data_IF_764611959026
#
_entry.id   IF_764611959026
#
_cell.length_a   1.000
_cell.length_b   1.000
_cell.length_c   1.000
_cell.angle_alpha   90.00
_cell.angle_beta   90.00
_cell.angle_gamma   90.00
#
_symmetry.space_group_name_H-M   'P 1'
#
loop_
_entity.id
_entity.type
_entity.pdbx_description
1 polymer ?
#
# COMPACT_ATOMS: atom_id res chain seq x y z
N UNK A 1 2.26 14.88 -6.85
CA UNK A 1 1.55 15.16 -8.15
C UNK A 1 0.24 15.05 -7.75
N UNK A 2 -0.82 15.91 -8.60
CA UNK A 2 -1.93 16.67 -8.35
C UNK A 2 -2.30 16.44 -6.87
N UNK A 3 -1.31 16.76 -6.40
CA UNK A 3 -1.90 17.52 -4.50
C UNK A 3 -2.01 15.66 -4.01
N UNK A 4 -1.69 14.57 -4.30
CA UNK A 4 -0.66 13.87 -3.89
C UNK A 4 0.17 13.19 -3.45
N UNK A 5 0.17 13.68 -1.91
CA UNK A 5 1.80 12.72 -1.73
C UNK A 5 2.23 11.27 -1.70
N UNK A 6 3.35 10.87 -1.65
CA UNK A 6 3.85 9.28 -1.47
C UNK A 6 4.35 9.54 -0.56
N UNK A 7 4.25 8.24 0.37
CA UNK A 7 5.16 8.19 1.58
C UNK A 7 5.85 6.81 1.46
N UNK A 8 7.11 6.46 1.95
CA UNK A 8 7.42 5.19 1.62
C UNK A 8 7.92 4.72 3.20
N UNK A 9 6.89 3.51 3.61
CA UNK A 9 6.80 2.78 5.34
C UNK A 9 7.05 1.24 5.08
N UNK A 10 8.36 1.03 4.71
CA UNK A 10 8.82 -0.18 3.67
C UNK A 10 8.96 -0.97 4.88
N UNK A 11 9.33 -0.73 5.87
CA UNK A 11 9.89 -1.06 7.51
C UNK A 11 8.49 -1.17 8.27
N UNK A 12 6.96 -1.49 7.75
CA UNK A 12 5.99 -1.87 7.93
C UNK A 12 5.94 -2.91 7.46
N UNK A 13 6.19 -3.69 7.92
CA UNK A 13 6.62 -5.37 7.61
C UNK A 13 5.52 -6.35 8.56
N UNK A 14 4.53 -5.45 9.20
CA UNK A 14 3.57 -6.33 10.24
C UNK A 14 2.43 -5.62 10.16
N UNK A 15 1.45 -5.97 10.82
CA UNK A 15 -0.11 -5.41 10.99
C UNK A 15 0.04 -4.02 11.69
N UNK A 16 1.05 -4.32 13.21
CA UNK A 16 0.63 -3.55 13.65
C UNK A 16 1.46 -2.11 13.05
N UNK A 17 2.52 -2.11 12.29
CA UNK A 17 2.97 -0.81 11.93
C UNK A 17 2.17 -0.27 11.00
N UNK A 18 1.28 -0.92 10.01
CA UNK A 18 0.97 -0.68 9.10
C UNK A 18 -0.37 0.28 9.91
N UNK A 19 -1.31 -0.53 10.87
CA UNK A 19 -1.91 0.81 11.81
C UNK A 19 -2.00 1.66 12.25
N UNK A 20 -0.32 1.44 12.49
CA UNK A 20 -0.02 3.27 13.40
C UNK A 20 0.39 3.83 12.16
N UNK A 21 0.58 3.68 10.86
CA UNK A 21 1.08 4.50 9.73
C UNK A 21 -0.07 5.27 9.00
N UNK A 22 -1.36 4.23 8.78
CA UNK A 22 -2.49 4.78 8.49
C UNK A 22 -3.17 5.75 9.25
N UNK A 23 -3.14 5.53 11.01
CA UNK A 23 -3.59 6.27 12.15
C UNK A 23 -2.84 7.52 12.14
N UNK A 24 -1.54 7.44 11.88
CA UNK A 24 -0.75 8.48 12.10
C UNK A 24 -0.59 9.21 10.81
N UNK A 25 -1.40 9.13 9.44
CA UNK A 25 -0.77 10.20 8.19
C UNK A 25 -2.36 11.33 8.24
N UNK A 26 -3.42 11.43 8.84
CA UNK A 26 -3.65 12.33 9.34
C UNK A 26 -4.90 12.96 7.87
N UNK A 27 -5.13 11.79 6.96
CA UNK A 27 -5.83 12.25 5.69
C UNK A 27 -6.09 10.70 5.35
N UNK A 28 -6.99 10.78 3.72
CA UNK A 28 -7.58 9.50 3.51
C UNK A 28 -5.97 8.92 2.56
N UNK A 29 -5.96 7.64 2.74
CA UNK A 29 -4.54 7.09 2.58
C UNK A 29 -5.21 6.03 1.07
N UNK A 30 -4.80 6.20 0.27
CA UNK A 30 -4.71 4.79 -0.77
C UNK A 30 -2.86 3.88 -0.51
N UNK A 31 -3.45 2.71 -0.24
CA UNK A 31 -2.16 1.39 0.52
C UNK A 31 -1.93 0.95 -0.56
N UNK A 32 -0.46 0.33 -0.25
CA UNK A 32 -0.22 -0.78 -1.05
C UNK A 32 0.30 -1.79 0.11
N UNK A 33 -0.20 -2.96 -0.11
CA UNK A 33 -0.20 -3.84 1.16
C UNK A 33 0.06 -5.31 -0.10
N UNK A 34 1.07 -5.85 0.93
CA UNK A 34 1.28 -7.23 0.25
C UNK A 34 2.91 -8.10 0.28
N UNK A 35 3.30 -9.09 0.18
CA UNK A 35 4.89 -9.39 0.32
C UNK A 35 4.38 -11.17 0.90
N UNK A 36 4.98 -11.48 1.79
CA UNK A 36 4.85 -12.43 2.52
C UNK A 36 4.42 -12.31 3.88
N UNK A 37 3.50 -12.51 4.33
CA UNK A 37 2.39 -12.36 5.66
C UNK A 37 2.62 -12.96 6.92
N UNK A 38 3.65 -13.99 7.16
CA UNK A 38 4.11 -14.71 7.87
C UNK A 38 2.91 -15.58 8.72
N UNK A 39 1.76 -16.10 8.46
CA UNK A 39 0.85 -16.55 8.77
C UNK A 39 0.40 -14.93 9.91
N UNK A 40 0.20 -13.62 9.90
CA UNK A 40 -0.40 -12.98 10.40
C UNK A 40 -1.70 -12.75 10.30
N UNK A 41 -2.75 -12.36 11.36
CA UNK A 41 -4.13 -12.06 11.40
C UNK A 41 -3.76 -10.43 10.72
N UNK A 42 -4.89 -10.31 9.31
CA UNK A 42 -4.78 -9.09 8.69
C UNK A 42 -5.84 -8.40 8.84
N UNK A 43 -6.88 -9.47 9.72
CA UNK A 43 -8.13 -8.55 10.08
C UNK A 43 -8.35 -7.35 10.41
N UNK A 44 -7.70 -6.91 11.50
CA UNK A 44 -7.19 -5.29 11.86
C UNK A 44 -7.27 -4.22 11.04
N UNK A 45 -6.83 -4.62 9.57
CA UNK A 45 -6.28 -3.45 9.03
C UNK A 45 -7.97 -3.19 7.78
N UNK A 46 -8.75 -4.08 8.61
CA UNK A 46 -10.51 -4.02 7.55
C UNK A 46 -10.95 -2.64 8.72
N UNK A 47 -11.26 -2.56 9.35
CA UNK A 47 -12.14 -1.02 10.37
C UNK A 47 -10.88 -0.29 10.04
N UNK A 48 -9.64 -0.21 10.07
CA UNK A 48 -8.92 0.82 9.81
C UNK A 48 -8.98 1.40 8.37
N UNK A 49 -8.77 0.52 7.12
CA UNK A 49 -8.94 0.87 6.02
C UNK A 49 -10.56 1.34 5.61
N UNK A 50 -11.66 1.29 6.46
CA UNK A 50 -12.45 1.47 6.24
C UNK A 50 -12.78 3.26 7.10
N UNK A 51 -11.74 3.38 7.62
CA UNK A 51 -12.13 4.78 8.09
C UNK A 51 -11.16 5.80 7.68
N UNK A 52 -9.79 5.38 7.48
CA UNK A 52 -8.69 5.96 7.11
C UNK A 52 -8.58 5.73 5.38
N UNK A 53 -8.65 4.56 4.50
CA UNK A 53 -8.47 4.26 3.43
C UNK A 53 -9.33 4.69 1.82
N UNK A 54 -8.80 5.30 1.27
CA UNK A 54 -9.07 5.92 -0.27
C UNK A 54 -9.01 4.23 -1.16
N UNK A 55 -7.90 3.73 -1.05
CA UNK A 55 -8.08 2.45 -1.79
C UNK A 55 -6.83 1.51 -1.15
N UNK A 56 -7.44 0.19 -1.85
CA UNK A 56 -6.11 -0.78 -1.37
C UNK A 56 -5.41 -1.33 -2.48
N UNK A 57 -4.36 -1.45 -3.05
CA UNK A 57 -3.45 -2.27 -3.60
C UNK A 57 -2.75 -3.36 -3.07
N UNK A 58 -2.95 -5.03 -3.78
CA UNK A 58 -2.42 -5.67 -3.05
C UNK A 58 -1.08 -6.49 -4.52
N UNK A 59 -0.17 -6.46 -3.77
CA UNK A 59 1.27 -7.35 -4.50
C UNK A 59 1.41 -8.34 -3.88
N UNK A 60 2.07 -8.86 -4.10
CA UNK A 60 2.98 -10.14 -3.95
C UNK A 60 2.46 -11.64 -3.40
N UNK A 61 2.96 -12.58 -3.11
CA UNK A 61 2.79 -13.88 -2.50
C UNK A 61 1.37 -13.99 -1.61
N UNK A 62 0.99 -13.25 -0.50
CA UNK A 62 -0.19 -13.09 0.11
C UNK A 62 -1.37 -11.93 0.21
N UNK A 63 -1.09 -11.56 -1.06
CA UNK A 63 -2.39 -10.60 -1.98
C UNK A 63 -3.81 -11.06 -2.04
N UNK A 64 -4.14 -12.32 -1.77
CA UNK A 64 -5.47 -13.09 -1.87
C UNK A 64 -5.83 -13.28 -0.56
N UNK A 65 -4.64 -13.28 0.29
CA UNK A 65 -5.13 -13.48 1.59
C UNK A 65 -5.49 -12.52 2.05
N UNK A 66 -4.60 -11.23 1.87
CA UNK A 66 -5.37 -9.96 2.49
C UNK A 66 -6.35 -9.48 1.85
N UNK A 67 -6.75 -9.48 0.87
CA UNK A 67 -7.36 -9.08 -0.02
C UNK A 67 -9.00 -9.84 0.71
N UNK A 68 -8.95 -10.88 1.17
CA UNK A 68 -10.18 -11.76 1.94
C UNK A 68 -10.02 -11.03 2.99
N UNK A 69 -9.45 -11.41 3.67
CA UNK A 69 -9.36 -10.02 5.65
C UNK A 69 -10.00 -8.84 5.23
N UNK A 70 -9.94 -8.37 4.42
CA UNK A 70 -10.04 -6.89 4.28
C UNK A 70 -11.21 -6.95 3.09
N UNK A 71 -12.31 -7.50 2.82
CA UNK A 71 -12.99 -7.69 2.30
C UNK A 71 -14.23 -6.94 2.88
N UNK A 72 -15.04 -6.34 2.04
CA UNK A 72 -15.94 -5.28 2.42
C UNK A 72 -15.62 -4.55 3.38
N UNK A 73 -14.53 -3.66 2.93
CA UNK A 73 -14.34 -2.52 3.92
C UNK A 73 -14.38 -1.22 3.19
N UNK A 74 -15.36 -1.28 2.12
CA UNK A 74 -15.56 -0.11 1.61
C UNK A 74 -15.10 0.64 0.73
N UNK A 75 -14.36 0.33 0.42
CA UNK A 75 -13.30 1.17 -0.48
C UNK A 75 -12.66 -0.32 -2.02
N UNK A 76 -12.32 0.76 -2.53
CA UNK A 76 -11.82 -0.01 -3.46
C UNK A 76 -10.65 -0.88 -3.52
N UNK A 77 -10.55 -2.16 -3.89
CA UNK A 77 -9.34 -2.89 -3.79
C UNK A 77 -9.56 -3.83 -4.81
N UNK A 78 -7.50 -3.72 -5.19
CA UNK A 78 -7.40 -4.35 -6.75
C UNK A 78 -5.80 -4.98 -6.51
N UNK A 79 -6.03 -6.17 -7.20
CA UNK A 79 -4.60 -6.84 -7.07
C UNK A 79 -3.81 -6.25 -8.41
N UNK A 80 -2.78 -6.05 -7.83
CA UNK A 80 -1.48 -5.81 -8.81
C UNK A 80 -0.51 -6.55 -8.87
N UNK A 81 -0.14 -6.72 -10.34
CA UNK A 81 1.28 -7.71 -10.87
C UNK A 81 2.56 -6.84 -9.99
N UNK A 82 2.92 -5.36 -10.14
CA UNK A 82 3.91 -5.22 -9.19
C UNK A 82 3.92 -4.15 -9.21
N UNK A 83 5.13 -3.32 -8.47
CA UNK A 83 4.65 -2.38 -7.69
C UNK A 83 4.56 -1.08 -8.24
N UNK A 84 5.19 -0.99 -10.04
CA UNK A 84 4.34 0.39 -10.67
C UNK A 84 3.20 0.22 -11.27
N UNK A 85 2.75 -0.56 -10.97
CA UNK A 85 1.37 -1.11 -11.18
C UNK A 85 0.40 -0.31 -10.15
N UNK A 86 0.89 -1.20 -9.07
CA UNK A 86 0.35 -0.72 -7.31
C UNK A 86 0.08 0.54 -7.60
N UNK A 87 1.45 1.61 -7.88
CA UNK A 87 1.85 2.57 -7.25
C UNK A 87 1.17 3.35 -8.51
N UNK A 88 1.24 3.26 -10.03
CA UNK A 88 -0.39 4.18 -10.67
C UNK A 88 -1.92 3.65 -10.25
N UNK A 89 -2.43 2.29 -9.88
CA UNK A 89 -3.74 2.27 -9.49
C UNK A 89 -3.69 3.11 -8.52
N UNK A 90 -2.96 3.41 -7.57
CA UNK A 90 -3.15 4.13 -6.04
C UNK A 90 -3.03 5.85 -6.57
N UNK A 91 -2.44 6.25 -7.38
CA UNK A 91 -2.39 7.18 -8.08
C UNK A 91 -3.58 7.87 -8.56
N UNK A 92 -4.45 6.76 -9.32
CA UNK A 92 -5.43 7.08 -9.77
C UNK A 92 -6.71 6.69 -9.07
N UNK A 93 -6.50 6.50 -8.02
CA UNK A 93 -7.87 6.23 -6.84
C UNK A 93 -7.83 7.33 -6.05
N UNK A 94 -6.43 8.30 -5.98
CA UNK A 94 -6.04 9.29 -4.61
C UNK A 94 -7.01 10.44 -5.30
N UNK A 95 -7.18 11.26 -4.22
CA UNK A 95 -8.14 12.62 -4.85
C UNK A 95 -6.69 13.92 -4.23
N UNK A 96 -6.80 14.78 -4.69
CA UNK A 96 -6.06 16.21 -4.38
C UNK A 96 -6.33 15.85 -2.51
N UNK A 97 -5.02 16.19 -2.00
CA UNK A 97 -5.20 16.02 -0.40
C UNK A 97 -5.02 14.30 0.30
N UNK A 98 -4.93 13.32 -0.34
CA UNK A 98 -4.90 12.17 -0.19
C UNK A 98 -3.27 12.04 -0.14
N UNK A 99 -2.96 10.57 0.72
CA UNK A 99 -1.42 10.19 0.56
C UNK A 99 -1.68 8.60 -0.21
N UNK A 100 -0.55 8.34 -1.09
CA UNK A 100 -0.61 7.17 -1.47
C UNK A 100 1.17 6.63 -0.37
N UNK A 101 0.71 5.60 0.11
CA UNK A 101 1.75 5.04 1.65
C UNK A 101 1.85 3.86 1.15
N UNK A 102 3.22 3.17 1.12
CA UNK A 102 3.27 2.17 1.01
C UNK A 102 3.84 1.44 2.15
N UNK A 103 3.24 0.89 3.15
CA UNK A 103 3.36 0.45 4.21
C UNK A 103 2.78 -1.34 4.18
N UNK A 104 3.29 -1.91 3.60
CA UNK A 104 2.83 -3.38 3.46
C UNK A 104 2.33 -4.75 4.09
N UNK A 105 2.57 -4.07 5.41
CA UNK A 105 2.25 -5.10 6.62
C UNK A 105 3.01 -6.63 6.49
N UNK A 106 3.92 -6.74 5.61
CA UNK A 106 4.55 -8.06 5.06
C UNK A 106 5.94 -8.19 4.88
N UNK A 107 6.50 -9.09 5.20
CA UNK A 107 8.27 -9.22 4.38
C UNK A 107 7.93 -9.00 3.03
N UNK A 108 9.35 -8.63 2.71
CA UNK A 108 9.57 -8.67 1.32
C UNK A 108 10.29 -9.49 0.45
N UNK A 109 10.48 -10.34 0.85
CA UNK A 109 11.35 -11.95 0.27
C UNK A 109 10.92 -12.39 -0.98
N UNK A 110 9.43 -12.50 -1.41
CA UNK A 110 8.74 -13.03 -2.19
C UNK A 110 9.59 -12.16 -3.47
N UNK A 111 9.14 -11.21 -3.62
CA UNK A 111 9.20 -10.15 -4.95
C UNK A 111 10.71 -8.86 -4.92
N UNK A 112 11.32 -9.04 -3.59
CA UNK A 112 12.95 -7.88 -3.46
C UNK A 112 13.44 -8.88 -2.51
N UNK A 113 14.64 -8.37 -2.44
CA UNK A 113 15.95 -9.14 -1.83
C UNK A 113 16.04 -8.26 -0.50
N UNK A 114 15.29 -7.17 -0.16
CA UNK A 114 14.86 -7.01 1.59
C UNK A 114 13.94 -5.60 1.34
N UNK A 115 13.87 -5.26 2.50
CA UNK A 115 12.66 -4.07 2.66
C UNK A 115 13.15 -2.54 2.01
N UNK A 116 14.37 -2.49 1.88
CA UNK A 116 15.33 -1.40 1.58
C UNK A 116 15.23 -1.54 -0.09
N UNK A 117 15.45 -2.82 -0.61
CA UNK A 117 15.47 -2.97 -2.26
C UNK A 117 13.68 -2.86 -2.58
N UNK A 118 12.47 -3.26 -1.89
CA UNK A 118 11.09 -2.93 -1.99
C UNK A 118 11.23 -0.97 -2.05
N UNK A 119 11.80 -0.27 -1.27
CA UNK A 119 12.04 1.12 -1.23
C UNK A 119 12.22 1.69 -2.23
N UNK A 120 13.19 1.24 -3.00
CA UNK A 120 13.73 1.73 -4.12
C UNK A 120 12.73 1.50 -4.88
N UNK A 121 12.46 0.27 -5.32
CA UNK A 121 11.32 0.24 -6.26
C UNK A 121 10.34 0.97 -6.19
N UNK A 122 9.65 1.01 -5.34
CA UNK A 122 8.58 2.01 -5.05
C UNK A 122 9.27 3.22 -5.23
N UNK A 123 9.92 3.81 -4.57
CA UNK A 123 10.60 5.56 -5.03
C UNK A 123 10.53 5.94 -6.79
N UNK A 124 11.40 4.94 -6.93
CA UNK A 124 12.20 4.82 -8.76
C UNK A 124 10.31 4.37 -9.64
N UNK A 125 9.13 3.84 -9.19
CA UNK A 125 8.08 4.13 -9.63
C UNK A 125 7.25 5.59 -9.20
N UNK A 126 7.21 6.34 -8.40
CA UNK A 126 7.10 7.26 -7.92
C UNK A 126 7.50 8.25 -9.48
N UNK A 127 8.80 8.25 -8.96
CA UNK A 127 9.89 8.85 -10.20
C UNK A 127 9.43 8.83 -11.61
N UNK A 128 9.06 7.88 -11.96
CA UNK A 128 8.53 7.46 -13.58
C UNK A 128 7.25 8.37 -13.42
N UNK A 129 6.13 7.64 -12.81
CA UNK A 129 4.71 8.59 -12.83
C UNK A 129 5.35 10.29 -12.39
N UNK A 130 5.58 10.49 -11.73
CA UNK A 130 6.16 12.08 -11.71
C UNK A 130 6.55 12.62 -13.30
N UNK A 131 7.48 11.86 -13.39
CA UNK A 131 8.07 12.36 -15.01
C UNK A 131 6.95 12.29 -16.20
N UNK A 132 5.92 10.97 -16.11
CA UNK A 132 4.67 11.06 -17.18
C UNK A 132 3.65 12.14 -17.19
N UNK A 133 3.21 12.74 -15.74
CA UNK A 133 2.77 13.94 -15.17
C UNK A 133 3.31 15.47 -15.51
N UNK A 134 4.82 15.29 -15.44
CA UNK A 134 5.10 16.52 -15.76
C UNK A 134 5.57 16.74 -17.07
#
# INVERSE_FOLDING_TARGET
INGVSFYDDSKGTNVGATLAALQGMGRKVAIILGGEGKEQDFSPLKPALAQYGRAVALIGRDAELIGAAVDGCGIPTQRCADMAAAVRWCAGQASSGDAVLLSPACASFDMFRNYGHRAEVFIAAVRDLQREAG
#
